data_IF_512086654247
#
_entry.id   IF_512086654247
#
_cell.length_a   1.000
_cell.length_b   1.000
_cell.length_c   1.000
_cell.angle_alpha   90.00
_cell.angle_beta   90.00
_cell.angle_gamma   90.00
#
_symmetry.space_group_name_H-M   'P 1'
#
loop_
_entity.id
_entity.type
_entity.pdbx_description
1 polymer ?
#
# COMPACT_ATOMS: atom_id res chain seq x y z
N UNK A 1 8.83 -4.60 -7.29
CA UNK A 1 9.85 -4.57 -6.70
C UNK A 1 10.78 -3.80 -7.03
N UNK A 2 11.01 -3.15 -8.64
CA UNK A 2 11.65 -1.82 -8.70
C UNK A 2 11.30 -0.77 -8.50
N UNK A 3 10.17 -0.40 -7.81
CA UNK A 3 10.65 0.90 -7.14
C UNK A 3 10.71 1.06 -5.60
N UNK A 4 11.50 -0.30 -4.95
CA UNK A 4 11.96 -0.39 -3.37
C UNK A 4 13.25 -0.23 -3.73
N UNK A 5 14.10 -0.82 -5.16
CA UNK A 5 15.69 -0.99 -5.15
C UNK A 5 16.42 0.57 -5.76
N UNK A 6 15.25 1.69 -5.95
CA UNK A 6 16.05 2.48 -6.44
C UNK A 6 16.88 3.64 -5.22
N UNK A 7 16.53 3.50 -3.59
CA UNK A 7 16.97 4.30 -3.28
C UNK A 7 18.34 3.62 -2.33
N UNK A 8 18.90 2.84 -3.09
CA UNK A 8 20.07 2.13 -2.37
C UNK A 8 21.51 2.05 -3.22
N UNK A 9 21.50 3.25 -4.40
CA UNK A 9 22.31 2.75 -5.29
C UNK A 9 23.50 3.98 -5.35
N UNK A 10 23.72 5.31 -4.81
CA UNK A 10 24.81 6.57 -5.55
C UNK A 10 25.22 6.37 -3.98
N UNK A 11 25.04 5.89 -2.61
CA UNK A 11 26.06 6.32 -1.83
C UNK A 11 27.64 5.63 -1.58
N UNK A 12 28.79 5.40 -2.45
CA UNK A 12 29.47 5.73 -2.97
C UNK A 12 30.61 6.04 -3.45
N UNK A 13 30.73 7.60 -3.32
CA UNK A 13 31.91 7.53 -3.83
C UNK A 13 32.40 9.24 -3.10
N UNK A 14 32.83 9.01 -1.68
CA UNK A 14 33.70 9.78 -1.57
C UNK A 14 34.35 9.54 0.51
N UNK A 15 36.12 9.24 -0.11
CA UNK A 15 36.17 8.98 1.61
C UNK A 15 37.79 9.41 1.28
N UNK A 16 38.41 10.28 0.83
CA UNK A 16 40.20 10.71 0.62
C UNK A 16 40.90 10.63 2.17
N UNK A 17 41.78 9.63 2.31
CA UNK A 17 42.87 9.81 2.96
C UNK A 17 43.54 10.76 4.03
N UNK A 18 43.82 10.43 5.09
CA UNK A 18 44.76 11.01 6.12
C UNK A 18 45.68 9.83 6.48
N UNK A 19 46.95 9.72 6.22
CA UNK A 19 48.20 9.55 6.74
C UNK A 19 48.61 9.10 8.15
N UNK A 20 48.70 8.22 8.93
CA UNK A 20 49.09 8.74 10.47
C UNK A 20 50.46 7.67 10.38
N UNK A 21 51.92 8.61 11.23
CA UNK A 21 53.30 7.77 11.07
C UNK A 21 52.76 6.78 12.03
N UNK A 22 53.54 5.74 11.76
CA UNK A 22 54.38 4.55 12.55
C UNK A 22 55.27 5.16 13.55
N UNK A 23 54.60 4.82 15.34
CA UNK A 23 55.65 4.24 16.14
C UNK A 23 54.28 4.12 17.34
N UNK A 24 54.43 3.29 17.18
CA UNK A 24 53.46 2.66 18.94
C UNK A 24 53.13 1.18 18.92
N UNK A 25 53.96 0.28 18.41
CA UNK A 25 53.52 -1.10 18.57
C UNK A 25 54.50 -1.54 19.83
N UNK A 26 53.80 -1.37 21.34
CA UNK A 26 54.07 -2.58 22.39
C UNK A 26 53.06 -2.11 23.44
N UNK A 27 51.97 -3.00 23.68
CA UNK A 27 50.87 -2.86 24.47
C UNK A 27 48.94 -2.15 24.17
N UNK A 28 48.76 -2.58 22.93
CA UNK A 28 47.71 -2.61 22.82
C UNK A 28 46.62 -3.43 23.08
N UNK A 29 46.33 -3.69 24.14
CA UNK A 29 44.84 -4.08 24.39
C UNK A 29 44.13 -4.40 23.27
N UNK A 30 43.37 -5.76 23.02
CA UNK A 30 42.20 -5.73 21.95
C UNK A 30 41.19 -5.21 22.50
N UNK A 31 40.88 -4.36 22.93
CA UNK A 31 39.68 -3.71 22.76
C UNK A 31 38.76 -4.27 21.35
N UNK A 32 38.14 -5.16 21.58
CA UNK A 32 37.31 -5.27 20.52
C UNK A 32 37.03 -4.01 20.08
N UNK A 33 36.98 -3.44 18.56
CA UNK A 33 36.50 -2.58 18.29
C UNK A 33 35.00 -2.23 18.44
N UNK A 34 34.56 -0.76 19.26
CA UNK A 34 32.83 -1.31 19.31
C UNK A 34 32.18 -1.76 18.09
N UNK A 35 31.11 -2.46 17.90
CA UNK A 35 30.61 -1.98 16.62
C UNK A 35 30.13 -1.03 15.88
N UNK A 36 29.85 -0.56 14.80
CA UNK A 36 29.53 0.81 14.36
C UNK A 36 28.32 1.02 14.46
N UNK A 37 27.92 2.35 14.89
CA UNK A 37 27.30 3.12 15.03
C UNK A 37 26.18 2.63 14.07
N UNK A 38 24.58 2.08 14.46
CA UNK A 38 23.49 1.96 13.67
C UNK A 38 23.03 3.05 12.51
N UNK A 39 22.89 2.89 11.87
CA UNK A 39 22.47 3.62 10.35
C UNK A 39 21.24 3.45 10.08
N UNK A 40 20.90 4.59 9.39
CA UNK A 40 19.66 4.20 8.30
C UNK A 40 19.68 3.10 7.24
N UNK A 41 20.61 2.50 6.75
CA UNK A 41 20.79 0.96 6.26
C UNK A 41 20.16 0.15 7.06
N UNK A 42 20.92 -0.10 8.47
CA UNK A 42 20.14 -1.01 9.06
C UNK A 42 18.40 -0.99 9.13
N UNK A 43 17.69 0.28 9.11
CA UNK A 43 16.42 0.54 9.13
C UNK A 43 16.11 -0.17 7.86
N UNK A 44 16.33 0.42 6.75
CA UNK A 44 16.17 -0.58 5.43
C UNK A 44 16.48 -2.10 5.24
N UNK A 45 17.36 -2.27 5.67
CA UNK A 45 17.58 -3.84 5.73
C UNK A 45 16.80 -4.50 6.50
N UNK A 46 15.88 -4.45 7.69
CA UNK A 46 14.73 -4.81 8.72
C UNK A 46 13.67 -4.57 7.75
N UNK A 47 13.76 -3.66 7.14
CA UNK A 47 12.07 -3.60 6.10
C UNK A 47 12.26 -4.74 5.26
N UNK A 48 13.46 -4.61 4.27
CA UNK A 48 13.69 -5.28 3.02
C UNK A 48 13.19 -6.70 3.90
N UNK A 49 13.97 -6.99 4.81
CA UNK A 49 13.84 -8.74 5.33
C UNK A 49 12.08 -8.79 5.95
N UNK A 50 11.45 -7.79 5.93
CA UNK A 50 10.04 -7.84 6.67
C UNK A 50 9.41 -8.48 5.79
N UNK A 51 9.62 -7.80 4.40
CA UNK A 51 9.11 -7.44 3.20
C UNK A 51 9.03 -8.93 2.37
N UNK A 52 10.58 -9.07 2.49
CA UNK A 52 10.75 -10.88 2.02
C UNK A 52 9.86 -11.91 2.80
N UNK A 53 9.95 -11.77 4.39
CA UNK A 53 9.29 -12.75 4.84
C UNK A 53 8.28 -12.76 5.05
N UNK A 54 7.20 -11.71 5.17
CA UNK A 54 6.01 -11.35 5.06
C UNK A 54 5.51 -12.25 3.76
N UNK A 55 6.37 -11.92 2.48
CA UNK A 55 6.26 -12.74 1.04
C UNK A 55 6.18 -14.42 1.23
N UNK A 56 6.53 -14.82 2.21
CA UNK A 56 6.72 -16.57 2.44
C UNK A 56 5.99 -17.00 3.17
N UNK A 57 6.04 -18.68 3.77
CA UNK A 57 5.15 -18.87 4.73
C UNK A 57 5.46 -19.04 6.02
N UNK A 58 6.32 -18.09 6.48
CA UNK A 58 6.27 -18.32 8.36
C UNK A 58 6.42 -16.88 8.54
N UNK A 59 5.06 -15.86 7.78
CA UNK A 59 4.38 -14.74 7.64
C UNK A 59 4.64 -13.94 9.08
N UNK A 60 4.59 -14.74 9.94
CA UNK A 60 4.52 -13.95 11.54
C UNK A 60 5.93 -13.56 11.64
N UNK A 61 7.20 -14.23 10.94
CA UNK A 61 8.63 -14.40 11.34
C UNK A 61 8.65 -12.44 11.51
N UNK A 62 8.36 -11.81 10.40
CA UNK A 62 8.23 -10.90 9.63
C UNK A 62 8.24 -9.88 11.08
N UNK A 63 7.24 -10.16 11.98
CA UNK A 63 7.30 -8.76 13.43
C UNK A 63 8.39 -8.56 13.55
N UNK A 64 8.94 -9.37 13.83
CA UNK A 64 10.40 -9.48 14.48
C UNK A 64 11.12 -8.12 14.45
N UNK A 65 11.54 -8.82 12.92
CA UNK A 65 11.84 -7.57 12.01
C UNK A 65 11.24 -6.27 12.17
N UNK A 66 9.78 -6.36 11.81
CA UNK A 66 9.41 -4.99 11.63
C UNK A 66 9.46 -4.05 12.97
N UNK A 67 9.48 -5.04 14.23
CA UNK A 67 9.41 -4.12 15.48
C UNK A 67 11.11 -3.66 15.71
N UNK A 68 11.86 -4.43 14.85
CA UNK A 68 13.32 -4.58 15.10
C UNK A 68 13.41 -2.23 14.19
N UNK A 69 12.78 -2.36 12.99
CA UNK A 69 12.79 -1.70 12.28
C UNK A 69 12.34 0.04 12.91
N UNK A 70 10.79 -0.86 13.13
CA UNK A 70 10.40 0.35 14.13
C UNK A 70 11.05 1.18 15.56
N UNK A 71 11.37 0.19 16.20
CA UNK A 71 12.40 0.93 17.39
C UNK A 71 13.60 1.75 17.16
N UNK A 72 14.29 0.99 16.14
CA UNK A 72 16.09 1.54 15.24
C UNK A 72 15.47 2.59 14.31
N UNK A 73 14.37 3.14 13.83
CA UNK A 73 13.92 4.01 13.23
C UNK A 73 13.98 5.32 14.58
N UNK A 74 12.62 4.81 15.73
CA UNK A 74 13.03 5.67 16.62
C UNK A 74 13.93 5.70 17.59
N UNK A 75 14.80 5.12 17.67
CA UNK A 75 16.43 5.09 18.25
C UNK A 75 16.90 6.56 17.49
N UNK A 76 16.73 6.92 16.19
CA UNK A 76 17.36 7.52 15.48
C UNK A 76 16.84 8.44 14.96
N UNK A 77 15.35 8.84 15.72
CA UNK A 77 15.03 9.79 15.47
C UNK A 77 14.25 9.97 13.82
N UNK A 78 14.07 9.68 13.78
CA UNK A 78 13.90 9.56 12.23
C UNK A 78 12.17 10.18 12.09
N UNK A 79 11.07 10.06 12.93
CA UNK A 79 9.85 10.48 13.58
C UNK A 79 9.85 12.02 13.48
N UNK A 80 10.99 12.92 13.54
CA UNK A 80 10.99 14.47 14.13
C UNK A 80 11.49 15.26 13.14
N UNK A 81 11.56 16.34 13.62
CA UNK A 81 11.77 17.40 12.69
C UNK A 81 12.98 17.30 12.19
N UNK A 82 13.36 17.43 11.13
CA UNK A 82 15.06 17.08 10.82
C UNK A 82 15.22 18.65 10.34
N UNK A 83 16.70 19.07 10.66
CA UNK A 83 17.59 20.31 10.44
C UNK A 83 17.53 20.54 8.71
N UNK A 84 16.55 21.33 8.11
CA UNK A 84 16.30 21.35 6.91
C UNK A 84 17.66 21.11 5.89
N UNK A 85 18.55 19.71 5.54
CA UNK A 85 19.53 19.17 4.46
C UNK A 85 19.16 18.34 3.76
N UNK A 86 19.80 18.67 2.53
CA UNK A 86 19.46 17.32 1.51
C UNK A 86 19.44 15.86 1.81
N UNK A 87 20.95 15.65 2.63
CA UNK A 87 21.48 14.92 3.30
C UNK A 87 20.33 14.01 4.22
N UNK A 88 19.04 14.58 4.90
CA UNK A 88 17.58 14.00 5.31
C UNK A 88 16.96 13.71 4.87
N UNK A 89 16.60 14.05 3.64
CA UNK A 89 15.58 13.56 2.85
C UNK A 89 15.31 12.19 2.13
N UNK A 90 16.73 11.20 2.33
CA UNK A 90 16.23 9.74 2.57
C UNK A 90 16.29 9.36 3.84
N UNK A 91 16.35 9.84 4.87
CA UNK A 91 15.67 9.45 6.27
C UNK A 91 14.18 9.84 6.54
N UNK A 92 13.99 10.99 5.77
CA UNK A 92 12.63 10.81 5.81
C UNK A 92 11.90 10.16 4.91
N UNK A 93 11.72 9.51 3.57
CA UNK A 93 11.78 8.45 3.00
C UNK A 93 11.82 7.61 3.63
N UNK A 94 12.93 6.97 4.17
CA UNK A 94 12.79 5.49 5.15
C UNK A 94 11.83 5.72 6.18
N UNK A 95 11.55 6.67 6.78
CA UNK A 95 10.21 7.07 7.78
C UNK A 95 9.03 6.88 7.37
N UNK A 96 9.09 7.42 6.17
CA UNK A 96 7.67 7.90 5.35
C UNK A 96 7.36 6.41 4.77
N UNK A 97 7.94 5.56 4.14
CA UNK A 97 7.66 4.18 4.29
C UNK A 97 7.98 2.84 4.86
N UNK A 98 8.28 3.36 5.93
CA UNK A 98 7.68 2.64 7.24
C UNK A 98 6.17 2.78 7.85
N UNK A 99 6.30 4.17 7.81
CA UNK A 99 4.39 4.60 8.21
C UNK A 99 3.43 3.67 7.02
N UNK A 100 3.98 4.12 5.95
CA UNK A 100 2.92 3.26 4.92
C UNK A 100 2.96 1.64 5.08
N UNK A 101 4.01 0.58 5.48
CA UNK A 101 4.35 -0.31 5.48
C UNK A 101 3.81 -0.99 6.69
N UNK A 102 3.51 0.17 8.03
CA UNK A 102 3.27 0.16 9.76
C UNK A 102 1.21 -0.36 9.30
N UNK A 103 0.52 0.52 8.47
CA UNK A 103 -0.55 0.75 8.09
C UNK A 103 -1.05 -0.99 7.62
N UNK A 104 -0.35 -1.09 6.31
CA UNK A 104 -0.30 -2.61 5.43
C UNK A 104 -0.14 -3.89 6.25
N UNK A 105 0.94 -3.92 7.09
CA UNK A 105 0.79 -4.78 8.08
C UNK A 105 -0.13 -4.69 9.02
N UNK A 106 -0.29 -3.59 9.73
CA UNK A 106 -1.56 -3.83 10.64
C UNK A 106 -3.03 -4.50 10.22
N UNK A 107 -3.58 -3.70 8.87
CA UNK A 107 -4.72 -4.66 8.26
C UNK A 107 -3.84 -6.36 8.02
N UNK A 108 -2.67 -6.26 7.23
CA UNK A 108 -2.99 -7.68 6.80
C UNK A 108 -2.91 -8.53 7.78
N UNK A 109 -2.61 -8.35 9.00
CA UNK A 109 -2.39 -9.17 10.51
C UNK A 109 -3.03 -8.70 11.43
N UNK A 110 -4.54 -8.19 11.18
CA UNK A 110 -5.51 -7.86 12.39
C UNK A 110 -4.92 -6.96 13.52
N UNK A 111 -3.60 -6.18 13.53
CA UNK A 111 -2.61 -5.55 14.16
C UNK A 111 -3.14 -4.03 14.15
N UNK A 112 -3.00 -3.64 15.47
CA UNK A 112 -2.79 -2.03 15.22
C UNK A 112 -1.33 -1.26 14.85
N UNK A 113 -1.31 -0.14 14.59
CA UNK A 113 -0.05 0.26 13.73
C UNK A 113 0.78 0.44 14.85
N UNK A 114 2.03 0.34 14.81
CA UNK A 114 2.98 0.82 15.79
C UNK A 114 3.68 1.93 15.78
N UNK A 115 3.25 2.80 14.87
CA UNK A 115 3.63 3.78 14.57
C UNK A 115 2.53 4.80 14.86
N UNK A 116 2.19 5.77 15.97
CA UNK A 116 1.48 6.80 15.87
C UNK A 116 1.92 7.62 15.17
N UNK A 117 -0.13 9.11 14.71
CA UNK A 117 0.17 9.85 14.26
C UNK A 117 0.54 11.07 14.99
N UNK A 118 0.40 11.33 16.06
CA UNK A 118 0.80 11.98 17.38
C UNK A 118 2.53 12.47 16.96
N UNK A 119 3.22 10.71 17.01
CA UNK A 119 4.72 11.01 16.81
C UNK A 119 5.07 11.10 15.43
N UNK A 120 4.64 11.45 14.86
CA UNK A 120 4.91 11.70 13.30
C UNK A 120 5.12 13.24 12.88
N UNK A 121 6.63 13.97 13.69
CA UNK A 121 6.61 14.99 13.80
C UNK A 121 7.74 14.96 12.34
N UNK A 122 7.67 14.94 10.91
CA UNK A 122 8.22 14.32 10.05
C UNK A 122 7.61 15.56 8.40
N UNK A 123 8.37 16.24 7.98
CA UNK A 123 8.04 16.97 6.76
C UNK A 123 7.54 15.56 5.50
N UNK A 124 6.87 15.85 4.82
CA UNK A 124 6.10 15.35 3.72
C UNK A 124 7.20 15.06 2.67
N UNK A 125 7.59 13.58 2.16
CA UNK A 125 8.64 13.55 1.20
C UNK A 125 8.22 14.86 0.30
N UNK A 126 10.10 15.10 -0.53
CA UNK A 126 9.37 16.01 -2.01
C UNK A 126 9.02 15.27 -2.71
N UNK A 127 8.54 15.19 -3.69
CA UNK A 127 8.18 14.68 -5.12
C UNK A 127 9.51 14.31 -5.61
N UNK A 128 9.49 13.19 -6.59
CA UNK A 128 10.37 12.55 -6.77
C UNK A 128 11.69 13.43 -7.71
N UNK A 129 10.55 13.87 -9.00
CA UNK A 129 11.17 15.13 -9.56
C UNK A 129 12.10 16.56 -9.08
N UNK A 130 11.58 16.61 -7.74
CA UNK A 130 12.28 18.05 -7.54
C UNK A 130 12.92 17.05 -6.35
N UNK A 131 13.16 16.17 -6.04
CA UNK A 131 14.15 15.40 -5.26
C UNK A 131 15.84 14.64 -6.38
N UNK A 132 15.21 14.37 -7.40
CA UNK A 132 16.11 14.12 -8.67
C UNK A 132 16.92 15.08 -9.22
N UNK A 133 16.13 16.62 -8.71
CA UNK A 133 16.94 17.45 -9.84
C UNK A 133 17.54 18.38 -8.55
N UNK A 134 17.23 18.10 -7.02
CA UNK A 134 17.43 19.01 -6.12
C UNK A 134 18.57 19.98 -6.18
N UNK A 135 19.86 20.06 -6.65
CA UNK A 135 20.67 21.02 -7.20
C UNK A 135 19.70 22.13 -7.79
N UNK A 136 19.09 21.84 -8.75
CA UNK A 136 18.50 22.69 -9.89
C UNK A 136 17.02 23.53 -9.45
N UNK A 137 16.56 22.70 -8.54
CA UNK A 137 15.08 23.76 -8.15
C UNK A 137 15.00 24.99 -7.30
N UNK A 138 14.38 25.78 -7.55
CA UNK A 138 14.49 26.75 -6.89
C UNK A 138 13.70 26.08 -5.25
N UNK A 139 14.66 26.71 -4.08
CA UNK A 139 14.96 26.41 -2.91
C UNK A 139 13.18 27.19 -2.38
N UNK A 140 12.12 27.89 -3.06
CA UNK A 140 10.82 27.62 -2.56
C UNK A 140 9.86 26.69 -2.62
N UNK A 141 10.04 26.05 -3.49
CA UNK A 141 9.62 24.39 -3.42
C UNK A 141 9.98 23.42 -2.41
N UNK A 142 11.06 23.85 -1.85
CA UNK A 142 12.07 23.09 -1.14
C UNK A 142 11.13 23.48 0.24
N UNK A 143 11.37 24.41 0.50
CA UNK A 143 10.50 25.36 1.69
C UNK A 143 9.21 25.05 2.24
N UNK A 144 8.56 25.47 1.43
CA UNK A 144 7.12 25.17 1.54
C UNK A 144 6.37 24.13 1.52
N UNK A 145 6.61 22.92 3.02
CA UNK A 145 6.34 21.64 2.64
C UNK A 145 5.74 21.62 4.07
N UNK A 146 4.75 20.63 4.40
CA UNK A 146 3.73 20.29 5.04
C UNK A 146 3.80 19.31 6.03
N UNK A 147 3.70 19.29 7.12
CA UNK A 147 4.16 18.31 8.13
C UNK A 147 3.00 17.25 8.16
N UNK A 148 3.53 16.49 8.96
CA UNK A 148 2.78 14.97 9.51
C UNK A 148 2.29 14.19 8.46
N UNK A 149 1.29 13.32 8.43
CA UNK A 149 0.86 12.59 7.72
C UNK A 149 -0.43 13.44 6.45
N UNK A 150 -0.02 13.06 5.55
CA UNK A 150 -0.77 13.79 4.59
C UNK A 150 -2.07 13.45 4.25
N UNK A 151 -3.33 13.71 3.86
CA UNK A 151 -4.33 13.18 3.18
C UNK A 151 -4.95 13.17 2.03
N UNK A 152 -4.25 14.31 1.37
CA UNK A 152 -4.27 14.11 -0.35
C UNK A 152 -3.83 13.60 -1.31
N UNK A 153 -3.80 13.05 -2.80
CA UNK A 153 -3.21 12.43 -3.64
C UNK A 153 -2.90 13.95 -4.11
N UNK A 154 -1.63 14.56 -4.33
CA UNK A 154 -0.76 14.94 -4.89
C UNK A 154 0.12 15.15 -5.96
N UNK A 155 0.29 13.90 -6.35
CA UNK A 155 1.15 13.53 -7.52
C UNK A 155 1.18 11.89 -7.88
N UNK A 156 2.16 11.70 -8.64
CA UNK A 156 2.12 10.29 -9.12
C UNK A 156 3.37 9.22 -8.19
N UNK A 157 4.25 10.52 -7.76
CA UNK A 157 5.32 9.23 -6.93
C UNK A 157 4.45 8.22 -6.05
N UNK A 158 5.39 7.53 -5.55
CA UNK A 158 4.71 6.53 -4.55
C UNK A 158 4.52 7.41 -3.43
N UNK A 159 5.08 8.24 -2.72
CA UNK A 159 4.56 8.60 -1.28
C UNK A 159 3.25 10.06 -2.07
N UNK A 160 3.61 10.60 -3.01
CA UNK A 160 2.99 11.59 -3.51
C UNK A 160 1.13 10.85 -3.90
N UNK A 161 0.78 9.35 -3.75
CA UNK A 161 -0.58 8.78 -3.79
C UNK A 161 -0.57 8.18 -2.77
N UNK A 162 0.50 7.14 -2.69
CA UNK A 162 0.28 5.62 -1.38
C UNK A 162 -0.11 6.32 -0.12
N UNK A 163 1.19 7.44 0.48
CA UNK A 163 0.99 7.69 1.89
C UNK A 163 -0.22 8.32 2.27
N UNK A 164 -0.63 9.32 1.26
CA UNK A 164 -1.85 9.77 1.92
C UNK A 164 -3.53 8.94 1.99
N UNK A 165 -3.32 7.80 1.40
CA UNK A 165 -3.92 6.54 1.31
C UNK A 165 -4.31 5.66 3.07
N UNK A 166 -2.58 5.48 3.78
CA UNK A 166 -2.63 5.27 4.47
C UNK A 166 -2.24 5.82 5.45
N UNK A 167 -2.56 6.98 5.65
CA UNK A 167 -2.63 7.71 6.90
C UNK A 167 -4.41 7.75 7.21
N UNK A 168 -4.90 7.60 5.99
CA UNK A 168 -6.53 7.62 6.15
C UNK A 168 -6.69 6.07 6.53
N UNK A 169 -5.62 5.03 6.19
CA UNK A 169 -5.98 3.61 6.66
C UNK A 169 -5.80 3.67 7.87
N UNK A 170 -4.98 4.29 8.47
CA UNK A 170 -4.71 4.53 10.03
C UNK A 170 -6.18 4.60 11.13
N UNK A 171 -6.83 6.12 10.32
CA UNK A 171 -7.89 6.04 10.82
C UNK A 171 -9.20 5.10 11.16
N UNK A 172 -8.96 4.59 9.93
CA UNK A 172 -9.90 3.19 9.41
C UNK A 172 -10.01 2.11 10.39
N UNK A 173 -8.50 1.74 10.77
CA UNK A 173 -7.93 0.55 12.02
C UNK A 173 -7.85 1.25 12.81
N UNK A 174 -7.89 2.40 13.20
CA UNK A 174 -8.04 3.07 14.69
C UNK A 174 -9.69 3.17 15.32
N UNK A 175 -10.74 3.29 14.32
CA UNK A 175 -11.77 3.01 14.81
C UNK A 175 -12.21 1.62 14.73
N UNK A 176 -11.61 0.97 13.87
CA UNK A 176 -12.35 -0.73 13.74
C UNK A 176 -11.58 -1.51 15.17
N UNK A 177 -10.34 -1.25 15.51
CA UNK A 177 -9.51 -1.85 16.92
C UNK A 177 -10.33 -1.48 18.26
N UNK A 178 -11.13 0.12 18.10
CA UNK A 178 -11.25 0.67 19.30
C UNK A 178 -12.78 -0.35 19.13
N UNK A 179 -13.53 -0.43 18.82
CA UNK A 179 -14.83 -1.70 18.81
C UNK A 179 -14.44 -2.54 19.65
N UNK A 180 -13.24 -2.97 19.81
CA UNK A 180 -13.19 -4.04 20.31
C UNK A 180 -12.50 -4.02 21.55
N UNK A 181 -11.67 -2.81 21.89
CA UNK A 181 -11.90 -2.10 23.24
C UNK A 181 -12.47 -2.40 24.27
N UNK A 182 -12.35 -3.16 25.76
CA UNK A 182 -13.11 -3.95 26.82
C UNK A 182 -14.03 -2.57 27.31
N UNK A 183 -13.40 -1.23 27.55
CA UNK A 183 -14.08 0.23 27.97
C UNK A 183 -14.65 1.10 26.80
N UNK A 184 -14.21 1.45 25.82
CA UNK A 184 -14.31 1.84 24.77
C UNK A 184 -15.14 1.46 23.49
N UNK A 185 -15.39 0.47 23.41
CA UNK A 185 -15.86 -0.52 22.55
C UNK A 185 -17.72 -0.16 22.44
N UNK A 186 -17.90 0.20 23.41
CA UNK A 186 -19.37 0.65 23.32
C UNK A 186 -19.93 2.29 23.15
N UNK A 187 -19.24 2.75 23.05
CA UNK A 187 -19.16 4.24 22.65
C UNK A 187 -19.28 4.48 20.92
N UNK A 188 -20.05 5.22 20.75
CA UNK A 188 -20.68 5.72 19.17
C UNK A 188 -19.46 6.30 18.42
N UNK A 189 -19.65 5.59 17.00
CA UNK A 189 -18.33 6.31 16.30
C UNK A 189 -18.91 6.95 15.06
N UNK A 190 -19.75 7.72 15.35
CA UNK A 190 -20.82 8.38 14.71
C UNK A 190 -19.90 9.91 14.12
N UNK A 191 -18.88 10.33 15.11
CA UNK A 191 -18.36 11.46 14.71
C UNK A 191 -17.36 11.26 14.04
N UNK A 192 -16.78 10.19 14.83
CA UNK A 192 -15.29 9.52 13.74
C UNK A 192 -15.61 9.11 12.50
N UNK A 193 -16.52 8.49 12.20
CA UNK A 193 -17.05 8.07 10.90
C UNK A 193 -17.27 9.07 10.19
N UNK A 194 -17.77 9.82 10.32
CA UNK A 194 -18.21 11.48 9.59
C UNK A 194 -16.72 12.15 9.28
N UNK A 195 -15.92 12.18 10.06
CA UNK A 195 -14.75 12.81 10.01
C UNK A 195 -13.97 11.77 8.99
N UNK A 196 -14.06 10.81 8.66
CA UNK A 196 -13.80 9.79 7.76
C UNK A 196 -13.40 9.72 6.36
N UNK A 197 -15.39 9.93 6.39
CA UNK A 197 -16.18 10.31 4.95
C UNK A 197 -15.33 11.58 4.70
N UNK A 198 -15.71 12.76 5.29
CA UNK A 198 -15.07 13.93 4.57
C UNK A 198 -13.35 13.73 3.94
N UNK A 199 -12.48 13.28 4.92
CA UNK A 199 -11.05 12.58 4.22
C UNK A 199 -11.36 11.89 3.17
N UNK A 200 -12.22 10.43 2.96
CA UNK A 200 -12.61 10.03 1.49
C UNK A 200 -13.02 10.55 0.59
N UNK A 201 -13.87 11.84 1.28
CA UNK A 201 -14.67 12.89 -0.32
C UNK A 201 -13.19 13.72 -0.87
N UNK A 202 -12.53 14.38 0.49
CA UNK A 202 -11.00 15.13 -0.42
C UNK A 202 -10.32 14.69 -1.03
N UNK A 203 -9.81 12.99 -0.72
CA UNK A 203 -9.11 12.12 -1.59
C UNK A 203 -9.55 11.79 -2.68
N UNK A 204 -10.51 11.10 -2.74
CA UNK A 204 -11.75 11.22 -4.26
C UNK A 204 -11.47 12.51 -4.93
N UNK A 205 -11.53 13.71 -4.78
CA UNK A 205 -11.51 14.90 -5.15
C UNK A 205 -9.51 15.38 -6.00
N UNK A 206 -9.04 14.67 -4.79
CA UNK A 206 -7.69 15.25 -5.69
C UNK A 206 -7.16 13.80 -6.52
N UNK A 207 -7.96 12.92 -6.08
CA UNK A 207 -7.77 12.03 -7.40
C UNK A 207 -8.16 12.05 -8.67
N UNK A 208 -9.18 12.99 -8.98
CA UNK A 208 -10.21 13.41 -9.78
C UNK A 208 -9.37 14.73 -10.28
N UNK A 209 -8.63 15.37 -9.62
CA UNK A 209 -8.30 16.67 -10.23
C UNK A 209 -6.47 16.26 -10.53
N UNK A 210 -5.88 15.17 -10.14
CA UNK A 210 -4.64 14.88 -10.70
C UNK A 210 -5.06 14.07 -12.24
N UNK A 211 -6.14 13.40 -12.33
CA UNK A 211 -6.56 13.07 -13.43
C UNK A 211 -6.71 13.62 -14.42
N UNK A 212 -7.43 15.02 -14.24
CA UNK A 212 -7.87 16.18 -15.08
C UNK A 212 -6.70 16.85 -15.48
N UNK A 213 -5.23 16.92 -14.90
CA UNK A 213 -4.58 17.84 -15.12
C UNK A 213 -3.47 17.04 -16.06
N UNK A 214 -3.40 15.32 -16.15
CA UNK A 214 -2.87 14.86 -16.98
C UNK A 214 -3.84 14.50 -18.63
N UNK A 215 -5.07 14.68 -18.24
CA UNK A 215 -5.87 15.20 -19.68
C UNK A 215 -5.73 16.33 -20.60
N UNK A 216 -5.34 17.62 -19.94
CA UNK A 216 -5.19 19.19 -20.38
C UNK A 216 -4.13 18.57 -21.01
N UNK A 217 -3.10 18.47 -20.31
CA UNK A 217 -1.48 18.48 -21.39
C UNK A 217 -1.66 17.96 -22.46
N UNK A 218 -2.36 16.59 -22.87
CA UNK A 218 -2.45 15.95 -23.81
C UNK A 218 -3.37 16.94 -24.94
N UNK A 219 -3.71 17.85 -24.93
CA UNK A 219 -4.34 18.93 -25.80
C UNK A 219 -3.24 19.92 -26.26
N UNK A 220 -2.53 19.93 -25.54
CA UNK A 220 -1.46 20.81 -26.24
C UNK A 220 -0.39 20.23 -26.63
N UNK A 221 0.27 19.38 -26.82
CA UNK A 221 1.36 18.42 -26.93
C UNK A 221 0.91 17.06 -27.92
N UNK A 222 0.93 17.01 -29.11
CA UNK A 222 0.64 15.82 -29.85
C UNK A 222 2.23 15.34 -29.97
N UNK A 223 2.39 13.90 -29.40
CA UNK A 223 3.56 13.30 -30.01
C UNK A 223 3.29 11.84 -29.44
N UNK A 224 3.99 11.05 -31.02
CA UNK A 224 3.76 9.81 -31.41
C UNK A 224 3.66 8.31 -30.46
N UNK A 225 2.81 7.64 -30.90
CA UNK A 225 2.66 6.23 -30.52
C UNK A 225 3.47 5.09 -30.52
N UNK A 226 4.98 5.73 -30.49
CA UNK A 226 5.92 4.82 -30.35
C UNK A 226 6.53 4.47 -28.72
N UNK A 227 6.29 4.97 -27.61
CA UNK A 227 6.76 4.94 -26.45
C UNK A 227 5.70 3.56 -25.35
N UNK A 228 5.27 2.88 -25.84
CA UNK A 228 4.56 1.83 -25.83
C UNK A 228 5.54 0.91 -25.41
N UNK A 229 5.58 0.20 -24.38
CA UNK A 229 6.57 -1.11 -23.82
C UNK A 229 7.94 -0.66 -23.77
N UNK A 230 8.59 -0.69 -22.36
CA UNK A 230 9.22 -1.15 -21.46
C UNK A 230 9.61 -0.03 -20.26
N UNK A 231 9.74 -0.44 -19.18
CA UNK A 231 9.89 0.01 -17.75
C UNK A 231 11.77 -0.13 -18.49
N UNK A 232 12.60 0.79 -18.69
CA UNK A 232 13.75 0.30 -18.78
C UNK A 232 14.24 0.30 -17.97
N UNK A 233 14.99 -0.89 -17.16
CA UNK A 233 16.16 -0.81 -15.80
C UNK A 233 17.75 -0.72 -16.74
N UNK A 234 18.61 0.40 -16.82
CA UNK A 234 19.69 0.55 -16.65
C UNK A 234 20.31 0.36 -18.66
N UNK A 235 21.23 1.26 -18.50
CA UNK A 235 22.46 1.43 -19.77
C UNK A 235 22.08 1.03 -21.16
N UNK A 236 22.31 2.28 -21.73
CA UNK A 236 22.80 1.93 -23.11
C UNK A 236 24.14 2.90 -23.18
N UNK A 237 25.03 2.66 -23.30
CA UNK A 237 26.25 3.55 -23.56
C UNK A 237 26.07 3.71 -25.18
N UNK A 238 26.50 4.67 -26.00
CA UNK A 238 27.39 5.12 -26.84
C UNK A 238 27.20 6.46 -27.13
N UNK A 239 27.80 6.77 -28.02
CA UNK A 239 28.85 7.66 -27.85
C UNK A 239 28.68 9.44 -28.02
N UNK A 240 29.56 10.28 -27.14
CA UNK A 240 30.24 11.80 -27.33
C UNK A 240 29.78 12.09 -29.09
N UNK A 241 28.95 12.92 -28.88
CA UNK A 241 29.00 14.21 -29.22
C UNK A 241 27.91 15.50 -29.17
N UNK A 242 27.91 16.71 -29.17
CA UNK A 242 27.58 17.73 -29.37
C UNK A 242 26.19 18.25 -28.61
N UNK A 243 26.87 19.20 -27.83
CA UNK A 243 25.99 20.50 -28.19
C UNK A 243 25.15 21.42 -26.52
N UNK A 244 25.81 22.33 -26.11
CA UNK A 244 25.23 23.21 -24.51
C UNK A 244 24.36 24.12 -25.29
N UNK A 245 23.37 23.81 -24.92
CA UNK A 245 22.08 24.82 -24.57
C UNK A 245 20.87 24.51 -24.74
N UNK A 246 20.41 24.47 -23.78
CA UNK A 246 18.69 24.49 -23.41
C UNK A 246 18.66 23.88 -21.89
N UNK A 247 17.81 25.02 -20.99
CA UNK A 247 17.44 24.32 -19.55
C UNK A 247 16.64 23.18 -19.85
N UNK A 248 17.01 21.73 -18.98
CA UNK A 248 16.30 20.81 -19.47
C UNK A 248 14.81 21.39 -19.28
N UNK A 249 13.76 21.00 -20.33
CA UNK A 249 12.67 20.87 -20.31
C UNK A 249 12.10 19.74 -18.96
N UNK A 250 11.39 20.31 -18.14
CA UNK A 250 10.45 19.07 -17.03
C UNK A 250 10.32 17.83 -17.82
N UNK A 251 10.51 16.70 -17.91
CA UNK A 251 10.17 15.36 -18.89
C UNK A 251 8.66 15.28 -18.38
N UNK A 252 7.40 15.37 -18.76
CA UNK A 252 6.10 14.73 -18.46
C UNK A 252 6.40 13.61 -18.07
N UNK A 253 5.67 13.46 -16.61
CA UNK A 253 5.33 12.18 -15.94
C UNK A 253 4.38 11.46 -17.31
N UNK A 254 4.62 10.60 -17.47
CA UNK A 254 3.82 9.71 -18.60
C UNK A 254 2.61 9.46 -17.82
N UNK A 255 1.55 10.48 -19.24
CA UNK A 255 -0.18 9.66 -19.26
C UNK A 255 -0.19 8.15 -18.12
N UNK A 256 0.32 7.81 -18.95
CA UNK A 256 -0.20 5.85 -18.36
C UNK A 256 0.24 6.18 -16.77
N UNK A 257 1.00 6.70 -16.65
CA UNK A 257 1.67 6.48 -15.38
C UNK A 257 0.65 7.09 -13.96
N UNK A 258 0.22 8.41 -14.65
CA UNK A 258 -0.85 9.51 -13.96
C UNK A 258 -2.57 8.23 -13.96
N UNK A 259 -2.64 7.22 -15.24
CA UNK A 259 -3.69 6.34 -14.96
C UNK A 259 -3.64 5.00 -14.38
N UNK A 260 -2.74 4.70 -14.25
CA UNK A 260 -2.07 3.71 -13.16
C UNK A 260 -2.50 4.24 -12.02
N UNK A 261 -1.90 5.32 -11.50
CA UNK A 261 -1.73 6.02 -10.07
C UNK A 261 -3.06 6.18 -9.76
N UNK A 262 -4.18 6.75 -10.45
CA UNK A 262 -5.26 7.27 -10.30
C UNK A 262 -6.46 5.67 -10.17
N UNK A 263 -5.98 4.83 -10.90
CA UNK A 263 -6.84 3.71 -11.03
C UNK A 263 -6.49 3.01 -9.92
N UNK A 264 -5.31 2.75 -9.19
CA UNK A 264 -5.14 1.98 -8.17
C UNK A 264 -5.56 2.90 -6.90
N UNK A 265 -5.70 4.25 -7.00
CA UNK A 265 -5.74 4.83 -6.11
C UNK A 265 -7.01 5.16 -5.53
N UNK A 266 -7.93 5.20 -6.55
CA UNK A 266 -9.66 4.92 -6.37
C UNK A 266 -9.69 3.62 -5.94
N UNK A 267 -9.37 2.78 -6.70
CA UNK A 267 -9.29 1.29 -5.85
C UNK A 267 -9.44 0.72 -4.41
N UNK A 268 -8.20 1.65 -3.87
CA UNK A 268 -8.01 1.57 -2.48
C UNK A 268 -8.78 2.36 -1.59
N UNK A 269 -9.20 3.37 -2.58
CA UNK A 269 -9.96 4.69 -1.92
C UNK A 269 -11.21 3.49 -1.54
N UNK A 270 -11.68 2.67 -2.48
CA UNK A 270 -13.25 1.90 -2.49
C UNK A 270 -13.00 1.25 -1.20
N UNK A 271 -11.69 0.35 -1.37
CA UNK A 271 -11.11 -0.54 -0.14
C UNK A 271 -11.39 -0.32 1.04
N UNK A 272 -11.03 0.95 1.23
CA UNK A 272 -10.78 1.84 2.83
C UNK A 272 -12.58 2.12 2.86
N UNK A 273 -13.18 2.48 2.20
CA UNK A 273 -15.11 2.29 2.44
C UNK A 273 -15.87 0.88 2.88
N UNK A 274 -15.50 -0.02 2.10
CA UNK A 274 -15.39 -1.19 2.55
C UNK A 274 -14.89 -1.44 4.08
N UNK A 275 -13.75 -0.89 4.15
CA UNK A 275 -13.35 -1.03 5.75
C UNK A 275 -13.35 -0.16 6.64
N UNK A 276 -14.42 0.45 6.46
CA UNK A 276 -14.94 1.19 7.12
C UNK A 276 -15.93 1.17 7.52
N UNK A 277 -17.53 0.87 6.70
CA UNK A 277 -18.41 0.06 6.93
C UNK A 277 -18.80 -1.38 7.13
N UNK A 278 -17.57 -2.08 6.71
CA UNK A 278 -18.04 -3.40 6.91
C UNK A 278 -17.48 -4.74 7.80
N UNK A 279 -17.61 -5.61 8.41
CA UNK A 279 -17.31 -6.40 8.93
C UNK A 279 -15.81 -6.52 8.50
N UNK A 280 -14.59 -6.69 8.82
CA UNK A 280 -12.92 -7.19 8.44
C UNK A 280 -12.94 -8.82 8.46
N UNK A 281 -13.94 -9.64 8.73
CA UNK A 281 -13.54 -11.30 8.81
C UNK A 281 -14.90 -11.74 7.61
N UNK A 282 -14.04 -12.48 6.53
CA UNK A 282 -14.96 -13.15 5.55
C UNK A 282 -16.02 -14.00 6.43
N UNK A 283 -15.66 -15.02 7.20
CA UNK A 283 -16.76 -15.71 7.75
C UNK A 283 -17.92 -15.22 8.85
N UNK A 284 -17.53 -14.57 9.48
CA UNK A 284 -18.49 -13.85 10.65
C UNK A 284 -19.32 -12.53 9.30
N UNK A 285 -19.03 -12.61 8.57
CA UNK A 285 -19.62 -11.92 7.31
C UNK A 285 -21.01 -12.84 6.79
N UNK A 286 -20.58 -13.92 5.99
CA UNK A 286 -21.41 -15.02 5.63
C UNK A 286 -22.24 -15.71 6.86
N UNK A 287 -21.81 -15.61 7.89
CA UNK A 287 -22.56 -16.06 9.16
C UNK A 287 -23.67 -15.24 9.65
N UNK A 288 -23.38 -14.15 9.41
CA UNK A 288 -24.19 -12.62 9.40
C UNK A 288 -25.43 -13.18 10.92
N UNK A 289 -25.00 -13.45 12.13
CA UNK A 289 -25.37 -14.10 13.42
C UNK A 289 -26.28 -12.60 13.82
N UNK A 290 -26.07 -11.03 13.68
CA UNK A 290 -26.33 -10.34 14.24
C UNK A 290 -26.93 -9.31 13.24
N UNK A 291 -27.68 -9.95 12.10
CA UNK A 291 -28.58 -9.55 10.86
C UNK A 291 -27.77 -8.04 10.04
N UNK A 292 -26.53 -7.62 10.03
CA UNK A 292 -25.95 -6.64 9.41
C UNK A 292 -25.87 -6.48 8.32
N UNK A 293 -26.21 -7.27 7.02
CA UNK A 293 -26.80 -7.23 5.96
C UNK A 293 -27.91 -6.35 5.67
N UNK A 294 -28.71 -5.99 6.63
CA UNK A 294 -30.06 -5.22 6.30
C UNK A 294 -29.86 -4.03 6.90
N UNK A 295 -28.56 -3.62 7.04
CA UNK A 295 -28.33 -2.63 8.06
C UNK A 295 -27.67 -1.29 6.68
N UNK A 296 -28.29 0.35 6.73
CA UNK A 296 -27.26 1.17 6.32
C UNK A 296 -26.29 1.08 6.20
N UNK A 297 -25.29 0.67 6.84
CA UNK A 297 -23.64 0.30 6.69
C UNK A 297 -23.31 -0.41 5.86
N UNK A 298 -24.44 -1.83 5.13
CA UNK A 298 -24.04 -2.64 5.17
C UNK A 298 -24.54 -2.25 3.58
N UNK A 299 -25.27 -1.44 3.39
CA UNK A 299 -25.33 -0.82 2.00
C UNK A 299 -24.64 0.02 0.97
N UNK A 300 -23.90 0.80 2.19
CA UNK A 300 -22.79 1.94 1.85
C UNK A 300 -21.50 0.86 1.42
N UNK A 301 -21.18 0.12 2.19
CA UNK A 301 -20.29 -1.74 1.99
C UNK A 301 -20.33 -1.75 0.12
N UNK A 302 -21.63 -2.38 0.39
CA UNK A 302 -22.06 -3.35 -0.48
C UNK A 302 -21.38 -2.18 -2.49
N UNK A 303 -22.04 -1.10 -2.16
CA UNK A 303 -21.91 0.00 -3.06
C UNK A 303 -20.23 0.44 -3.26
N UNK A 304 -19.62 0.21 -2.60
CA UNK A 304 -18.37 0.23 -3.04
C UNK A 304 -17.67 -1.00 -2.93
N UNK A 305 -18.16 -2.09 -2.74
CA UNK A 305 -17.45 -3.32 -3.34
C UNK A 305 -17.45 -3.49 -4.56
N UNK A 306 -18.75 -3.15 -5.41
CA UNK A 306 -18.59 -3.02 -6.59
C UNK A 306 -18.15 -1.99 -7.13
N UNK A 307 -17.67 -0.83 -7.15
CA UNK A 307 -17.36 -0.19 -7.14
C UNK A 307 -15.51 -0.23 -7.46
N UNK A 308 -15.54 -0.77 -6.58
CA UNK A 308 -13.86 -1.39 -6.33
C UNK A 308 -13.82 -2.69 -7.69
N UNK A 309 -14.49 -3.61 -7.73
CA UNK A 309 -14.63 -4.04 -8.98
C UNK A 309 -14.20 -3.74 -10.25
N UNK A 310 -15.18 -2.51 -10.75
CA UNK A 310 -15.32 -1.51 -11.81
C UNK A 310 -13.42 -1.12 -11.74
N UNK A 311 -13.23 -0.16 -10.88
CA UNK A 311 -11.90 0.04 -10.88
C UNK A 311 -10.64 -1.11 -10.78
N UNK A 312 -10.87 -2.25 -10.60
CA UNK A 312 -10.19 -3.34 -10.83
C UNK A 312 -9.99 -3.54 -12.08
N UNK A 313 -11.14 -3.76 -13.13
CA UNK A 313 -11.18 -3.57 -14.06
C UNK A 313 -10.35 -2.80 -14.77
N UNK A 314 -10.38 -1.21 -14.62
CA UNK A 314 -10.00 -0.72 -15.28
C UNK A 314 -7.92 -0.66 -15.09
N UNK A 315 -7.99 -1.12 -14.42
CA UNK A 315 -6.29 -1.61 -13.53
C UNK A 315 -5.98 -2.50 -14.72
N UNK A 316 -7.15 -3.92 -14.70
CA UNK A 316 -6.56 -4.82 -16.03
C UNK A 316 -6.18 -4.58 -16.67
N UNK A 317 -6.84 -3.37 -17.73
CA UNK A 317 -6.69 -2.54 -18.56
C UNK A 317 -5.36 -2.00 -19.03
N UNK A 318 -4.85 -1.38 -17.63
CA UNK A 318 -3.72 -0.59 -18.22
C UNK A 318 -2.27 -1.22 -16.95
N UNK A 319 -2.74 -2.15 -16.58
CA UNK A 319 -1.71 -3.18 -15.87
C UNK A 319 -1.89 -5.10 -15.96
N UNK A 320 -2.32 -5.58 -16.77
CA UNK A 320 -2.98 -6.74 -16.95
C UNK A 320 -2.55 -7.97 -16.38
N UNK A 321 -0.69 -7.20 -16.03
CA UNK A 321 0.06 -8.25 -15.38
C UNK A 321 -0.09 -7.52 -13.66
N UNK A 322 -0.04 -6.72 -13.29
CA UNK A 322 -0.73 -6.63 -12.07
C UNK A 322 0.94 -5.99 -11.00
N UNK A 323 1.77 -5.60 -12.46
CA UNK A 323 3.49 -5.61 -12.02
C UNK A 323 3.62 -3.82 -11.36
N UNK A 324 2.44 -2.99 -11.03
CA UNK A 324 2.81 -1.82 -10.57
C UNK A 324 2.89 -1.97 -8.83
N UNK A 325 2.27 -2.33 -8.62
CA UNK A 325 2.22 -2.71 -6.46
C UNK A 325 2.11 -3.84 -6.52
N UNK A 326 2.91 -5.38 -6.92
CA UNK A 326 2.76 -6.43 -6.66
C UNK A 326 3.03 -6.88 -5.13
N UNK A 327 3.23 -6.22 -4.24
CA UNK A 327 3.74 -6.73 -2.78
C UNK A 327 2.33 -6.07 -2.16
N UNK A 328 1.87 -4.50 -2.30
CA UNK A 328 0.68 -4.51 -1.65
C UNK A 328 -0.64 -4.52 -2.52
N UNK A 329 -0.79 -4.70 -3.42
CA UNK A 329 -2.03 -4.54 -3.89
C UNK A 329 -2.94 -6.11 -3.21
N UNK A 330 -1.99 -6.90 -2.97
CA UNK A 330 -2.93 -8.68 -2.72
C UNK A 330 -4.36 -8.79 -1.28
N UNK A 331 -3.37 -7.56 -0.68
CA UNK A 331 -4.67 -7.17 0.55
C UNK A 331 -5.94 -6.96 0.42
N UNK A 332 -5.95 -5.88 -0.23
CA UNK A 332 -6.68 -4.54 -0.88
C UNK A 332 -7.88 -5.15 -1.35
N UNK A 333 -6.92 -6.27 -2.42
CA UNK A 333 -7.62 -6.95 -3.23
C UNK A 333 -8.64 -8.00 -2.29
N UNK A 334 -7.98 -8.59 -1.70
CA UNK A 334 -8.70 -9.24 -0.67
C UNK A 334 -10.25 -9.36 0.35
N UNK A 335 -9.93 -7.56 0.68
CA UNK A 335 -10.71 -7.03 1.63
C UNK A 335 -11.95 -6.35 0.87
N UNK A 336 -11.39 -5.73 -0.46
CA UNK A 336 -12.71 -5.74 -1.48
C UNK A 336 -13.56 -6.76 -2.05
N UNK A 337 -12.99 -7.72 -1.82
CA UNK A 337 -13.79 -9.23 -2.69
C UNK A 337 -14.52 -9.65 -1.59
N UNK A 338 -14.60 -9.38 -0.26
CA UNK A 338 -15.53 -10.10 0.82
C UNK A 338 -16.54 -9.98 0.79
N UNK A 339 -17.20 -9.04 0.21
CA UNK A 339 -18.85 -8.37 0.32
C UNK A 339 -18.99 -8.95 -1.49
N UNK A 340 -18.42 -8.99 -1.98
CA UNK A 340 -19.17 -9.95 -3.66
C UNK A 340 -18.71 -12.09 -3.36
N UNK A 341 -17.69 -11.87 -2.29
CA UNK A 341 -18.70 -13.72 -2.20
C UNK A 341 -19.43 -13.26 -1.32
N UNK A 342 -19.90 -12.77 -0.37
CA UNK A 342 -20.67 -12.55 0.34
C UNK A 342 -22.23 -12.69 -0.95
N UNK A 343 -22.20 -11.72 -1.70
CA UNK A 343 -23.14 -12.03 -2.79
C UNK A 343 -23.35 -13.06 -3.18
N UNK A 344 -22.19 -13.71 -3.93
CA UNK A 344 -22.18 -15.01 -4.74
C UNK A 344 -22.76 -16.10 -3.99
N UNK A 345 -22.62 -16.14 -2.19
CA UNK A 345 -22.92 -16.86 -1.39
C UNK A 345 -24.60 -16.70 -1.16
N UNK A 346 -24.77 -15.99 -1.63
CA UNK A 346 -26.55 -15.38 -1.20
C UNK A 346 -27.55 -15.70 -2.55
N UNK A 347 -26.74 -15.62 -3.54
CA UNK A 347 -27.66 -15.79 -5.35
C UNK A 347 -28.23 -16.82 -5.16
N UNK A 348 -28.25 -18.28 -4.58
CA UNK A 348 -28.79 -18.88 -4.65
C UNK A 348 -30.66 -18.70 -3.86
N UNK A 349 -30.54 -17.90 -2.86
CA UNK A 349 -31.67 -17.53 -1.86
C UNK A 349 -32.55 -16.36 -2.94
N UNK A 350 -31.45 -16.04 -3.40
CA UNK A 350 -32.21 -14.26 -3.77
C UNK A 350 -32.61 -14.12 -5.64
N UNK A 351 -32.01 -15.12 -6.39
CA UNK A 351 -31.63 -14.94 -7.54
C UNK A 351 -30.48 -14.89 -7.86
N UNK A 352 -30.43 -14.87 -9.32
CA UNK A 352 -28.98 -14.42 -10.47
C UNK A 352 -29.15 -13.36 -10.39
N UNK A 353 -28.24 -12.33 -10.25
CA UNK A 353 -27.74 -11.20 -10.45
C UNK A 353 -25.97 -10.68 -11.34
N UNK A 354 -25.99 -10.70 -13.27
CA UNK A 354 -25.61 -11.01 -14.08
C UNK A 354 -24.15 -9.64 -13.43
N UNK A 355 -24.46 -8.22 -13.02
CA UNK A 355 -23.61 -7.43 -12.74
C UNK A 355 -22.37 -7.97 -11.47
N UNK A 356 -23.06 -8.82 -10.19
CA UNK A 356 -22.41 -9.35 -9.37
C UNK A 356 -21.88 -10.44 -9.88
N UNK A 357 -22.35 -11.04 -10.87
CA UNK A 357 -21.62 -12.34 -11.65
C UNK A 357 -20.61 -12.17 -12.14
N UNK A 358 -20.50 -10.47 -13.07
CA UNK A 358 -19.49 -9.59 -13.49
C UNK A 358 -18.71 -9.58 -12.99
N UNK A 359 -18.86 -8.93 -11.55
CA UNK A 359 -18.12 -8.48 -10.81
C UNK A 359 -17.19 -9.41 -10.02
N UNK A 360 -17.54 -10.30 -9.85
CA UNK A 360 -16.99 -11.75 -9.28
C UNK A 360 -15.97 -12.18 -10.21
N UNK A 361 -16.69 -12.21 -11.50
CA UNK A 361 -15.13 -12.88 -12.66
C UNK A 361 -14.00 -11.86 -12.48
N UNK A 362 -14.16 -10.50 -12.62
CA UNK A 362 -13.26 -9.65 -12.92
C UNK A 362 -12.51 -10.02 -11.27
N UNK A 363 -13.22 -10.06 -10.35
CA UNK A 363 -11.83 -9.94 -8.90
C UNK A 363 -11.35 -11.63 -8.94
N UNK A 364 -12.23 -12.88 -9.73
CA UNK A 364 -11.29 -13.78 -9.60
C UNK A 364 -10.16 -13.64 -10.46
N UNK A 365 -9.97 -12.85 -11.72
CA UNK A 365 -9.10 -12.66 -12.96
C UNK A 365 -8.16 -12.23 -12.02
N UNK A 366 -8.49 -11.07 -11.45
CA UNK A 366 -7.46 -10.22 -10.90
C UNK A 366 -6.94 -11.07 -9.54
N UNK A 367 -7.57 -12.03 -8.87
CA UNK A 367 -6.37 -13.15 -8.19
C UNK A 367 -5.78 -13.61 -8.25
N UNK A 368 -5.95 -13.94 -9.94
CA UNK A 368 -5.16 -15.20 -11.12
C UNK A 368 -3.83 -14.36 -11.40
N UNK A 369 -4.15 -13.30 -11.66
CA UNK A 369 -2.77 -12.51 -12.10
C UNK A 369 -1.96 -12.20 -10.74
N UNK A 370 -2.83 -11.46 -10.08
CA UNK A 370 -1.86 -11.24 -8.22
C UNK A 370 -1.29 -12.26 -8.31
N UNK A 371 -1.66 -13.66 -8.27
CA UNK A 371 -0.64 -15.08 -7.88
C UNK A 371 0.19 -15.25 -8.60
N UNK A 372 0.10 -15.32 -9.68
CA UNK A 372 1.52 -15.05 -10.33
C UNK A 372 2.41 -14.34 -10.54
N UNK A 373 2.04 -13.05 -10.19
CA UNK A 373 3.39 -11.90 -9.81
C UNK A 373 3.61 -12.02 -8.32
N UNK A 374 2.82 -12.03 -7.80
CA UNK A 374 3.34 -12.71 -6.10
C UNK A 374 2.67 -13.66 -5.52
N UNK A 375 2.63 -15.14 -5.74
CA UNK A 375 2.33 -15.94 -5.09
C UNK A 375 2.31 -15.87 -3.57
N UNK A 376 0.78 -15.76 -3.04
CA UNK A 376 0.49 -15.87 -1.84
C UNK A 376 -0.26 -16.99 -1.66
N UNK A 377 -0.34 -17.76 -0.38
CA UNK A 377 -1.11 -19.11 -0.42
C UNK A 377 -2.32 -18.73 0.18
N UNK A 378 -3.23 -17.06 0.73
CA UNK A 378 -4.13 -17.18 0.94
C UNK A 378 -4.81 -16.47 -0.12
N UNK A 379 -4.32 -15.97 -0.88
CA UNK A 379 -5.01 -15.26 -2.44
C UNK A 379 -5.45 -16.81 -3.06
N UNK A 380 -4.25 -17.59 -3.26
CA UNK A 380 -4.58 -18.99 -3.87
C UNK A 380 -5.80 -19.75 -3.41
N UNK A 381 -6.61 -19.70 -2.06
CA UNK A 381 -6.91 -20.25 -0.99
C UNK A 381 -8.28 -19.67 -1.75
N UNK A 382 -8.29 -18.16 -1.04
CA UNK A 382 -9.44 -17.63 -1.38
C UNK A 382 -9.80 -17.74 -3.05
N UNK A 383 -8.97 -17.51 -3.74
CA UNK A 383 -9.37 -17.38 -5.06
C UNK A 383 -10.45 -18.79 -5.46
N UNK A 384 -9.75 -19.88 -5.19
CA UNK A 384 -10.08 -21.12 -4.77
C UNK A 384 -11.95 -21.42 -3.83
N UNK A 385 -11.77 -20.36 -3.32
CA UNK A 385 -13.58 -20.51 -3.03
C UNK A 385 -14.77 -19.45 -3.52
N UNK A 386 -14.19 -18.72 -4.00
CA UNK A 386 -15.06 -17.68 -4.83
C UNK A 386 -15.42 -18.17 -6.09
N UNK A 387 -14.32 -18.49 -6.95
CA UNK A 387 -14.94 -19.06 -7.77
C UNK A 387 -15.55 -20.73 -8.11
N UNK A 388 -15.02 -21.66 -6.79
CA UNK A 388 -16.38 -22.30 -6.21
C UNK A 388 -17.57 -22.01 -6.33
N UNK A 389 -17.99 -20.97 -5.29
CA UNK A 389 -19.18 -20.29 -5.05
C UNK A 389 -19.70 -20.01 -5.90
N UNK A 390 -18.95 -19.34 -7.16
CA UNK A 390 -19.81 -18.71 -8.38
C UNK A 390 -20.66 -20.16 -9.24
N UNK A 391 -18.94 -20.92 -9.06
CA UNK A 391 -19.86 -21.72 -10.12
C UNK A 391 -21.16 -23.26 -9.41
N UNK A 392 -20.91 -23.34 -8.56
CA UNK A 392 -22.21 -23.80 -7.90
C UNK A 392 -23.59 -22.77 -8.04
N UNK A 393 -23.43 -21.68 -7.68
CA UNK A 393 -24.86 -20.80 -8.47
C UNK A 393 -25.01 -20.84 -9.83
N UNK A 394 -24.19 -21.33 -10.73
CA UNK A 394 -24.27 -21.13 -12.00
C UNK A 394 -25.00 -22.64 -12.84
N UNK A 395 -24.59 -23.69 -11.87
CA UNK A 395 -25.41 -25.62 -12.34
C UNK A 395 -26.06 -25.69 -11.35
N UNK A 396 -27.10 -24.42 -10.61
CA UNK A 396 -28.30 -24.46 -10.20
C UNK A 396 -28.17 -25.57 -9.29
N UNK A 397 -27.17 -26.45 -8.95
CA UNK A 397 -27.13 -27.35 -8.02
C UNK A 397 -27.65 -26.94 -6.52
N UNK A 398 -28.20 -27.65 -5.73
CA UNK A 398 -28.32 -27.22 -4.56
C UNK A 398 -27.31 -27.38 -3.69
N UNK A 399 -26.57 -25.86 -3.50
CA UNK A 399 -25.14 -25.83 -2.49
C UNK A 399 -25.20 -26.76 -1.59
N UNK A 400 -24.21 -27.83 -1.64
CA UNK A 400 -24.24 -28.71 -0.59
C UNK A 400 -23.80 -28.27 0.62
N UNK A 401 -24.70 -28.45 1.83
CA UNK A 401 -24.12 -27.73 2.88
C UNK A 401 -22.47 -28.16 3.39
N UNK A 402 -22.59 -28.93 2.99
CA UNK A 402 -20.84 -29.81 3.06
C UNK A 402 -19.95 -29.34 2.57
N UNK A 403 -20.00 -28.45 0.96
CA UNK A 403 -19.13 -27.67 0.31
C UNK A 403 -18.73 -26.03 0.60
N UNK A 404 -20.22 -25.77 1.47
CA UNK A 404 -20.09 -24.17 1.74
C UNK A 404 -19.52 -24.62 3.89
N UNK A 405 -19.61 -25.68 4.21
CA UNK A 405 -18.39 -25.77 5.37
C UNK A 405 -17.39 -25.80 4.90
N UNK A 406 -16.74 -26.54 3.93
CA UNK A 406 -15.36 -26.73 3.44
C UNK A 406 -14.80 -25.26 3.65
N UNK A 407 -15.60 -24.51 2.21
CA UNK A 407 -15.13 -23.40 2.20
C UNK A 407 -15.24 -22.38 3.42
N UNK A 408 -15.90 -22.41 4.18
CA UNK A 408 -15.68 -21.91 5.28
C UNK A 408 -14.46 -22.31 6.21
N UNK A 409 -14.08 -23.80 6.37
CA UNK A 409 -13.11 -24.65 6.74
C UNK A 409 -11.42 -23.39 6.42
N UNK A 410 -12.09 -23.09 5.16
CA UNK A 410 -10.92 -22.89 4.21
C UNK A 410 -10.73 -21.12 4.58
N UNK A 411 -11.54 -20.89 4.80
CA UNK A 411 -11.80 -18.92 5.06
C UNK A 411 -10.98 -19.18 6.51
N UNK A 412 -11.42 -19.84 7.07
CA UNK A 412 -11.27 -20.07 8.82
C UNK A 412 -10.04 -19.87 9.30
N UNK A 413 -8.98 -20.21 8.16
CA UNK A 413 -7.79 -20.19 8.28
C UNK A 413 -7.00 -18.66 8.86
N UNK A 414 -7.52 -17.46 8.13
CA UNK A 414 -7.45 -16.23 7.54
C UNK A 414 -8.54 -15.57 8.40
N UNK A 415 -8.68 -14.90 9.65
CA UNK A 415 -9.70 -14.19 10.69
C UNK A 415 -9.53 -13.11 11.05
N UNK A 416 -10.36 -12.03 10.86
CA UNK A 416 -9.99 -10.36 11.48
C UNK A 416 -10.91 -10.19 12.27
N UNK A 417 -11.20 -11.28 13.56
CA UNK A 417 -11.91 -10.55 14.80
C UNK A 417 -10.55 -10.79 16.18
N UNK A 418 -11.49 -10.26 16.91
CA UNK A 418 -10.93 -10.20 18.08
C UNK A 418 -10.09 -11.24 18.58
N UNK A 419 -8.62 -11.09 18.87
CA UNK A 419 -7.51 -12.30 19.04
C UNK A 419 -7.38 -12.60 17.71
N UNK A 420 -7.56 -12.57 16.85
CA UNK A 420 -7.01 -13.06 15.59
C UNK A 420 -6.09 -12.29 14.98
N UNK A 421 -5.21 -13.18 14.17
CA UNK A 421 -3.71 -12.56 13.43
C UNK A 421 -3.46 -12.45 12.07
N UNK A 422 -5.25 -12.20 11.59
CA UNK A 422 -5.55 -12.28 9.66
C UNK A 422 -5.02 -13.07 9.05
N UNK A 423 -3.86 -12.32 7.85
CA UNK A 423 -2.90 -13.78 7.39
C UNK A 423 -1.82 -13.74 8.02
N UNK A 424 -1.42 -13.60 9.66
CA UNK A 424 -0.19 -14.43 10.80
C UNK A 424 -1.11 -16.07 10.79
N UNK A 425 -0.44 -16.92 9.94
CA UNK A 425 -0.74 -18.35 10.57
C UNK A 425 0.02 -18.74 11.62
#
# INVERSE_FOLDING_TARGET
MTGIVTIGKEALHSSSCYSTSISDLKYADERRADPPPSSIDDVLTFILMCIVISGGDFKTDCDLWWSKAVRLAQALGLNRVDASEEAQEERRRVFWLLFCLDRHLALAFNGTPNISDDECDVYVPLPDDVWENFETVPSELITKRSHGPPVLVTGTSFFEYFLPLMAIMGDVIHIHHRRYHPRFGTLDDQNSISMVEKLFASCAQSISDLESRYDTEELNGAIPASEFLTPNSGFQESPLNHAVGTPAGRRPKSRALAQLVTSYSTFILHVLHVLLYGKWDAVSMLENDDGWITSVPFMKCASHAIAASEAVSQILKCDPELTFMPYLFGIYLLHGSFILLLFADRMPQIGANESVEKACETIIRAHEVCVVTLSTEFQKRFRKVLRSTLYSVRSARTTNAEESRVRRRVLSLYRWTKGSRGLGL
#
